data_IF_788371196792
#
_entry.id   IF_788371196792
#
_cell.length_a   1.000
_cell.length_b   1.000
_cell.length_c   1.000
_cell.angle_alpha   90.00
_cell.angle_beta   90.00
_cell.angle_gamma   90.00
#
_symmetry.space_group_name_H-M   'P 1'
#
loop_
_entity.id
_entity.type
_entity.pdbx_description
1 polymer ?
#
# COMPACT_ATOMS: atom_id res chain seq x y z
N UNK A 1 -17.97 23.23 -19.05
CA UNK A 1 -16.80 22.89 -18.26
C UNK A 1 -16.85 21.71 -18.28
N UNK A 2 -15.84 21.26 -19.02
CA UNK A 2 -14.82 20.13 -18.75
C UNK A 2 -14.42 19.51 -17.35
N UNK A 3 -15.56 18.48 -16.85
CA UNK A 3 -14.83 17.93 -15.27
C UNK A 3 -13.60 17.60 -16.01
N UNK A 4 -12.89 17.94 -14.95
CA UNK A 4 -11.40 16.94 -14.55
C UNK A 4 -11.91 15.47 -14.09
N UNK A 5 -10.91 14.83 -14.89
CA UNK A 5 -11.06 13.49 -14.44
C UNK A 5 -10.49 13.02 -12.64
N UNK A 6 -11.77 12.32 -12.49
CA UNK A 6 -11.13 12.18 -10.32
C UNK A 6 -10.19 10.74 -10.73
N UNK A 7 -8.88 11.59 -9.66
CA UNK A 7 -8.06 11.11 -9.49
C UNK A 7 -7.86 9.14 -9.21
N UNK A 8 -7.58 8.42 -9.67
CA UNK A 8 -7.45 7.12 -9.18
C UNK A 8 -7.08 6.49 -8.03
N UNK A 9 -7.80 5.80 -7.34
CA UNK A 9 -7.72 5.24 -5.98
C UNK A 9 -6.71 4.04 -5.76
N UNK A 10 -6.89 3.32 -7.24
CA UNK A 10 -5.88 2.33 -7.55
C UNK A 10 -5.13 2.44 -8.48
N UNK A 11 -3.48 1.98 -8.21
CA UNK A 11 -2.79 2.27 -9.49
C UNK A 11 -2.77 1.05 -9.71
N UNK A 12 -2.03 0.35 -11.37
CA UNK A 12 -1.66 -1.03 -11.94
C UNK A 12 -1.04 -1.54 -10.98
N UNK A 13 -1.61 -2.99 -10.86
CA UNK A 13 -1.10 -4.06 -10.23
C UNK A 13 0.22 -4.66 -10.79
N UNK A 14 1.02 -4.74 -9.44
CA UNK A 14 2.63 -5.38 -9.45
C UNK A 14 2.67 -6.69 -9.54
N UNK A 15 3.48 -7.55 -9.55
CA UNK A 15 3.60 -8.74 -9.62
C UNK A 15 5.39 -9.04 -9.19
N UNK A 16 5.65 -9.38 -8.15
CA UNK A 16 7.21 -9.93 -7.82
C UNK A 16 6.75 -11.63 -7.31
N UNK A 17 7.76 -12.16 -7.81
CA UNK A 17 7.66 -13.81 -7.00
C UNK A 17 6.58 -14.74 -7.41
N UNK A 18 5.66 -14.18 -8.65
CA UNK A 18 4.39 -14.66 -8.61
C UNK A 18 3.23 -14.09 -7.40
N UNK A 19 3.70 -13.08 -6.81
CA UNK A 19 2.47 -12.45 -5.50
C UNK A 19 1.68 -11.46 -6.49
N UNK A 20 1.14 -11.11 -6.33
CA UNK A 20 0.16 -9.75 -6.91
C UNK A 20 0.78 -8.76 -5.83
N UNK A 21 0.75 -7.64 -6.08
CA UNK A 21 0.71 -6.70 -5.48
C UNK A 21 -0.37 -5.58 -6.05
N UNK A 22 -0.80 -4.69 -5.13
CA UNK A 22 -2.43 -4.02 -4.92
C UNK A 22 -1.57 -2.76 -4.43
N UNK A 23 -1.11 -1.48 -5.21
CA UNK A 23 -1.03 -0.41 -5.11
C UNK A 23 -2.14 0.66 -4.46
N UNK A 24 -2.20 1.16 -3.79
CA UNK A 24 -3.40 1.90 -3.49
C UNK A 24 -3.14 3.39 -2.97
N UNK A 25 -3.74 4.72 -3.59
CA UNK A 25 -3.62 5.96 -2.79
C UNK A 25 -4.62 5.67 -1.55
N UNK A 26 -3.79 6.19 -0.44
CA UNK A 26 -4.08 6.88 1.08
C UNK A 26 -3.90 7.50 1.34
N UNK A 27 -4.90 8.49 1.72
CA UNK A 27 -5.68 9.47 1.59
C UNK A 27 -5.29 10.13 3.34
N UNK A 28 -4.81 8.97 4.26
CA UNK A 28 -5.21 8.70 5.68
C UNK A 28 -6.03 9.36 6.16
N UNK A 29 -6.51 8.89 7.59
CA UNK A 29 -7.99 9.16 8.26
C UNK A 29 -7.93 10.33 9.13
N UNK A 30 -6.97 11.30 9.13
CA UNK A 30 -6.72 12.84 9.54
C UNK A 30 -7.35 13.23 8.65
N UNK A 31 -8.77 14.36 8.81
CA UNK A 31 -8.89 15.56 8.26
C UNK A 31 -9.56 16.29 9.09
N UNK A 32 -7.90 16.88 9.60
CA UNK A 32 -7.62 17.97 10.35
C UNK A 32 -8.82 19.28 9.78
N UNK A 33 -9.27 19.99 11.16
CA UNK A 33 -10.25 20.54 11.29
C UNK A 33 -9.45 21.82 11.16
N UNK A 34 -7.96 22.02 11.43
CA UNK A 34 -7.02 23.30 11.00
C UNK A 34 -5.91 22.79 11.06
N UNK A 35 -5.12 23.16 10.24
CA UNK A 35 -3.87 23.29 9.58
C UNK A 35 -4.02 22.23 7.76
N UNK A 36 -2.92 22.11 7.32
CA UNK A 36 -2.76 21.61 5.44
C UNK A 36 -3.31 19.82 5.98
N UNK A 37 -4.10 19.27 4.98
CA UNK A 37 -4.58 17.91 5.41
C UNK A 37 -3.18 17.23 5.14
N UNK A 38 -2.85 16.33 5.57
CA UNK A 38 -1.53 15.28 5.15
C UNK A 38 -1.82 14.91 3.25
N UNK A 39 -0.52 15.23 2.44
CA UNK A 39 -0.23 14.50 1.62
C UNK A 39 -0.81 13.41 1.61
N UNK A 40 -1.82 12.61 0.67
CA UNK A 40 -1.38 11.48 0.24
C UNK A 40 -0.41 10.84 -0.36
N UNK A 41 -0.47 9.38 0.27
CA UNK A 41 0.35 8.69 0.14
C UNK A 41 0.45 6.80 -0.43
N UNK A 42 0.97 6.28 -1.37
CA UNK A 42 1.15 4.75 -2.45
C UNK A 42 1.11 4.12 -0.48
N UNK A 43 0.14 3.43 -0.69
CA UNK A 43 0.36 1.68 0.12
C UNK A 43 0.25 0.72 -0.86
N UNK A 44 1.19 -0.20 -0.44
CA UNK A 44 1.23 -1.52 -1.12
C UNK A 44 0.99 -2.45 -0.27
N UNK A 45 -0.36 -3.60 -1.20
CA UNK A 45 -0.73 -5.04 -0.42
C UNK A 45 -0.43 -5.88 -0.90
N UNK A 46 0.00 -7.14 -0.53
CA UNK A 46 -0.08 -8.35 -1.22
C UNK A 46 -0.79 -9.38 0.04
N UNK A 47 -1.24 -10.43 -0.19
CA UNK A 47 -1.80 -11.76 0.23
C UNK A 47 -0.68 -12.73 -0.01
N UNK A 48 -0.79 -13.60 1.18
CA UNK A 48 0.42 -14.40 1.99
C UNK A 48 -0.71 -16.01 1.00
N UNK A 49 0.38 -16.83 1.39
CA UNK A 49 0.05 -18.31 1.22
C UNK A 49 -1.06 -18.73 1.81
N UNK A 50 -1.56 -18.15 2.96
CA UNK A 50 -2.32 -18.08 4.03
C UNK A 50 -3.81 -17.02 3.70
N UNK A 51 -3.68 -16.15 2.83
CA UNK A 51 -4.72 -15.11 2.30
C UNK A 51 -4.66 -14.21 2.94
N UNK A 52 -3.74 -13.95 3.97
CA UNK A 52 -3.79 -12.66 4.83
C UNK A 52 -3.23 -11.69 4.07
N UNK A 53 -3.80 -10.31 4.22
CA UNK A 53 -3.07 -9.48 3.68
C UNK A 53 -1.87 -8.56 4.38
N UNK A 54 -1.16 -8.48 3.72
CA UNK A 54 0.05 -7.23 3.90
C UNK A 54 -0.01 -6.19 3.53
N UNK A 55 0.52 -5.10 4.64
CA UNK A 55 0.71 -3.64 3.96
C UNK A 55 2.03 -3.28 4.01
N UNK A 56 2.80 -2.02 3.04
CA UNK A 56 3.43 -1.80 3.59
C UNK A 56 3.68 0.06 2.89
N UNK A 57 4.39 0.34 3.10
CA UNK A 57 4.74 1.63 2.81
C UNK A 57 5.49 2.46 1.76
N UNK A 58 6.25 1.54 1.49
CA UNK A 58 6.83 1.50 -0.11
C UNK A 58 7.37 -0.20 -0.37
N UNK A 59 7.28 0.07 -2.01
CA UNK A 59 7.49 -1.27 -2.76
C UNK A 59 8.51 -2.30 -2.42
N UNK A 60 9.96 -1.97 -2.45
CA UNK A 60 11.08 -2.55 -1.59
C UNK A 60 10.72 -3.07 -0.07
N UNK A 61 10.11 -2.57 0.71
CA UNK A 61 9.56 -3.14 2.18
C UNK A 61 8.69 -4.59 1.56
N UNK A 62 7.81 -4.30 0.60
CA UNK A 62 7.11 -5.15 0.31
C UNK A 62 7.53 -6.44 -0.38
N UNK A 63 8.32 -5.96 -1.77
CA UNK A 63 9.23 -7.21 -1.81
C UNK A 63 9.95 -7.62 -1.29
N UNK A 64 10.80 -7.07 -0.41
CA UNK A 64 11.30 -7.66 0.34
C UNK A 64 10.37 -8.59 1.59
N UNK A 65 9.45 -8.05 2.10
CA UNK A 65 8.82 -8.87 2.69
C UNK A 65 8.17 -10.64 1.64
N UNK A 66 8.00 -10.34 0.56
CA UNK A 66 7.49 -11.49 0.16
C UNK A 66 8.68 -12.17 -0.29
N UNK A 67 10.05 -11.82 -0.23
CA UNK A 67 11.51 -12.52 -0.93
C UNK A 67 11.80 -13.23 0.96
N UNK A 68 10.99 -12.40 2.30
CA UNK A 68 11.60 -13.48 3.18
C UNK A 68 9.99 -14.25 3.16
N UNK A 69 8.90 -14.34 2.52
CA UNK A 69 7.77 -15.65 2.66
C UNK A 69 6.68 -15.01 3.47
N UNK A 70 6.71 -13.67 3.58
CA UNK A 70 6.21 -13.15 4.59
C UNK A 70 6.23 -13.28 5.78
N UNK A 71 7.36 -14.02 6.40
CA UNK A 71 7.54 -13.68 7.83
C UNK A 71 7.87 -13.09 8.58
N UNK A 72 6.80 -12.47 9.78
CA UNK A 72 7.39 -11.30 10.41
C UNK A 72 8.41 -11.88 11.35
N UNK A 73 9.44 -11.10 11.18
CA UNK A 73 10.28 -11.22 12.03
C UNK A 73 9.72 -10.10 13.55
N UNK A 74 9.14 -10.88 14.39
CA UNK A 74 8.45 -10.74 15.74
C UNK A 74 9.43 -10.20 16.70
N UNK A 75 9.87 -8.50 16.04
CA UNK A 75 10.86 -8.00 16.57
C UNK A 75 10.26 -6.98 17.52
N UNK A 76 9.90 -7.46 18.53
CA UNK A 76 9.06 -6.43 19.79
C UNK A 76 10.05 -5.64 20.00
N UNK A 77 9.53 -4.21 19.79
CA UNK A 77 10.31 -2.68 20.17
C UNK A 77 9.46 -2.07 21.26
#
# INVERSE_FOLDING_TARGET
>A
MLNAPRSVDHLPLLVHNGVEIQPIVHYGFSSPSKGPRPAARTLYGARDGNGERHWRSSLDEMQQLIDKGFAIDNAEQ
#
